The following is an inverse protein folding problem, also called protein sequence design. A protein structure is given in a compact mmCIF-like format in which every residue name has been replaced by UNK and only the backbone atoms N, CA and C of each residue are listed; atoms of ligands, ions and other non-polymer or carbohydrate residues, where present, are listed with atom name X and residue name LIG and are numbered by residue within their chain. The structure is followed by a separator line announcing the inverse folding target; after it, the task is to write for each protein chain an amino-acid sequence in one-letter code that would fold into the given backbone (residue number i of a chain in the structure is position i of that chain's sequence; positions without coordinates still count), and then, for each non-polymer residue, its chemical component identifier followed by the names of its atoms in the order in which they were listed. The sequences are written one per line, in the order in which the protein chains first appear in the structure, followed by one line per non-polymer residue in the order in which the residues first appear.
data_IF_175441566922
#
_entry.id   IF_175441566922
#
_cell.length_a   1.000
_cell.length_b   1.000
_cell.length_c   1.000
_cell.angle_alpha   90.00
_cell.angle_beta   90.00
_cell.angle_gamma   90.00
#
_symmetry.space_group_name_H-M   'P 1'
#
loop_
_entity.id
_entity.type
_entity.pdbx_description
1 polymer ?
#
# COMPACT_ATOMS: atom_id res chain seq x y z
N UNK A 1 -8.14 19.46 12.44
CA UNK A 1 -6.77 18.84 12.66
C UNK A 1 -5.66 19.80 12.93
N UNK A 2 -4.69 19.12 13.70
CA UNK A 2 -4.40 20.02 14.97
C UNK A 2 -3.26 20.72 14.60
N UNK A 3 -3.26 21.77 14.88
CA UNK A 3 -1.80 22.58 15.56
C UNK A 3 -1.19 22.42 16.97
N UNK A 4 -1.78 21.36 17.51
CA UNK A 4 -1.76 21.21 18.95
C UNK A 4 -2.48 19.84 19.38
N UNK A 5 -1.18 18.91 19.19
CA UNK A 5 -1.08 17.43 20.41
C UNK A 5 -1.16 16.24 19.32
N UNK A 6 -0.95 15.12 19.93
CA UNK A 6 -1.70 14.09 19.27
C UNK A 6 -3.21 13.68 19.43
N UNK A 7 -3.42 13.12 17.66
CA UNK A 7 -4.67 12.53 17.89
C UNK A 7 -4.73 11.42 17.69
N UNK A 8 -5.65 10.84 19.08
CA UNK A 8 -5.97 9.35 18.95
C UNK A 8 -6.47 8.49 17.84
N UNK A 9 -5.94 7.52 17.85
CA UNK A 9 -6.46 6.89 16.28
C UNK A 9 -7.42 6.18 16.82
N UNK A 10 -8.38 5.65 15.38
CA UNK A 10 -9.48 4.61 15.80
C UNK A 10 -8.61 3.15 15.88
N UNK A 11 -9.41 2.61 16.52
CA UNK A 11 -9.41 0.84 16.70
C UNK A 11 -10.01 0.29 15.65
N UNK A 12 -9.59 -0.86 14.38
CA UNK A 12 -10.35 -1.24 13.25
C UNK A 12 -10.43 -2.67 14.59
N UNK A 13 -11.52 -3.56 14.10
CA UNK A 13 -11.66 -4.85 14.09
C UNK A 13 -11.15 -5.56 13.14
N UNK A 14 -10.78 -7.24 13.54
CA UNK A 14 -9.88 -7.74 12.81
C UNK A 14 -11.33 -8.50 11.58
N UNK A 15 -10.56 -8.96 10.20
CA UNK A 15 -11.58 -9.35 9.43
C UNK A 15 -12.26 -10.60 10.35
N UNK A 16 -13.80 -11.01 9.64
CA UNK A 16 -14.16 -11.74 10.14
C UNK A 16 -13.61 -13.26 10.02
N UNK A 17 -13.29 -13.72 8.36
CA UNK A 17 -12.55 -14.40 7.71
C UNK A 17 -11.23 -14.83 8.01
N UNK A 18 -10.60 -13.71 8.22
CA UNK A 18 -9.14 -14.21 7.82
C UNK A 18 -8.43 -13.85 9.53
N UNK A 19 -9.00 -12.90 10.45
CA UNK A 19 -8.83 -12.70 11.53
C UNK A 19 -7.64 -12.01 11.68
N UNK A 20 -7.58 -10.78 10.37
CA UNK A 20 -6.32 -10.03 10.20
C UNK A 20 -7.11 -8.49 10.28
N UNK A 21 -6.56 -7.22 10.93
CA UNK A 21 -6.50 -5.89 11.00
C UNK A 21 -6.04 -5.70 9.65
N UNK A 22 -5.23 -5.96 8.88
CA UNK A 22 -4.96 -5.62 7.67
C UNK A 22 -5.56 -6.19 6.27
N UNK A 23 -6.08 -7.15 6.53
CA UNK A 23 -7.49 -7.25 5.85
C UNK A 23 -8.25 -6.39 5.49
N UNK A 24 -9.24 -6.34 6.54
CA UNK A 24 -9.64 -4.96 6.96
C UNK A 24 -9.16 -3.59 6.57
N UNK A 25 -8.04 -3.21 7.06
CA UNK A 25 -7.29 -2.35 6.31
C UNK A 25 -7.75 -2.28 4.95
N UNK A 26 -7.22 -3.22 4.04
CA UNK A 26 -7.13 -3.67 2.59
C UNK A 26 -9.25 -3.39 2.26
N UNK A 27 -10.00 -4.12 2.89
CA UNK A 27 -11.63 -3.95 2.54
C UNK A 27 -11.73 -2.33 2.53
N UNK A 28 -11.16 -1.45 3.56
CA UNK A 28 -11.40 0.06 3.82
C UNK A 28 -10.47 0.87 2.73
N UNK A 29 -9.72 0.62 2.14
CA UNK A 29 -8.86 1.40 0.91
C UNK A 29 -9.60 1.04 -0.66
N UNK A 30 -10.13 -0.21 -0.57
CA UNK A 30 -10.83 -0.94 -1.36
C UNK A 30 -11.90 -0.53 -2.10
N UNK A 31 -12.76 -0.09 -0.42
CA UNK A 31 -14.08 0.57 -0.25
C UNK A 31 -14.05 2.12 -1.31
N UNK A 32 -15.68 2.27 -1.87
CA UNK A 32 -15.59 3.24 -2.65
C UNK A 32 -17.71 3.58 -1.91
N UNK A 33 -17.66 4.69 -1.62
CA UNK A 33 -18.65 5.37 -1.38
C UNK A 33 -19.81 4.87 -0.28
N UNK A 34 -18.81 4.07 0.50
CA UNK A 34 -19.49 3.38 2.03
C UNK A 34 -19.89 2.17 1.71
N UNK A 35 -19.69 1.50 0.69
CA UNK A 35 -19.68 0.24 0.09
C UNK A 35 -19.13 -0.98 0.76
N UNK A 36 -19.22 -1.14 2.33
CA UNK A 36 -18.03 -2.20 2.26
C UNK A 36 -18.34 -3.65 1.85
N UNK A 37 -19.63 -4.00 2.25
CA UNK A 37 -20.38 -5.10 1.29
C UNK A 37 -20.15 -5.78 0.17
N UNK A 38 -19.72 -4.89 -0.73
CA UNK A 38 -19.38 -5.03 -2.24
C UNK A 38 -17.53 -5.30 -2.21
N UNK A 39 -16.84 -4.30 -0.99
CA UNK A 39 -15.72 -4.38 -1.30
C UNK A 39 -14.89 -5.30 -0.55
N UNK A 40 -15.88 -6.00 0.58
CA UNK A 40 -15.44 -7.16 1.00
C UNK A 40 -15.39 -8.60 0.29
N UNK A 41 -16.89 -8.49 -0.67
CA UNK A 41 -16.89 -9.61 -1.37
C UNK A 41 -15.78 -9.65 -2.77
N UNK A 42 -15.42 -8.28 -3.42
CA UNK A 42 -14.38 -8.11 -4.37
C UNK A 42 -13.30 -8.63 -3.81
N UNK A 43 -12.67 -8.58 -2.53
CA UNK A 43 -11.42 -8.91 -2.04
C UNK A 43 -11.68 -10.25 -1.90
N UNK A 44 -12.58 -11.55 -1.17
CA UNK A 44 -13.00 -12.44 -1.07
C UNK A 44 -12.91 -12.80 -2.27
N UNK A 45 -13.64 -12.75 -3.39
CA UNK A 45 -13.63 -13.29 -4.86
C UNK A 45 -11.72 -13.42 -5.23
N UNK A 46 -10.72 -11.84 -5.15
CA UNK A 46 -9.80 -11.97 -5.49
C UNK A 46 -8.91 -13.09 -4.71
N UNK A 47 -8.90 -13.38 -3.36
CA UNK A 47 -8.18 -14.38 -2.45
C UNK A 47 -8.48 -15.48 -3.48
N UNK A 48 -10.06 -16.12 -3.92
CA UNK A 48 -10.16 -17.25 -4.06
C UNK A 48 -9.49 -17.45 -5.38
N UNK A 49 -9.27 -16.23 -6.21
CA UNK A 49 -8.43 -16.33 -7.71
C UNK A 49 -6.84 -16.34 -7.31
N UNK A 50 -6.33 -16.05 -6.43
CA UNK A 50 -5.40 -16.09 -5.84
C UNK A 50 -4.80 -17.36 -5.36
N UNK A 51 -5.86 -18.01 -4.56
CA UNK A 51 -5.67 -19.55 -3.89
C UNK A 51 -5.61 -20.27 -5.15
N UNK A 52 -6.10 -20.38 -6.22
CA UNK A 52 -6.55 -21.03 -7.42
C UNK A 52 -5.51 -20.76 -8.15
N UNK A 53 -4.62 -19.89 -8.39
CA UNK A 53 -3.70 -19.59 -9.78
C UNK A 53 -2.27 -19.98 -9.03
N UNK A 54 -2.23 -19.87 -7.75
CA UNK A 54 -0.64 -19.67 -6.83
C UNK A 54 -0.37 -21.16 -5.82
N UNK A 55 -1.79 -21.70 -5.84
CA UNK A 55 -1.99 -23.38 -4.75
C UNK A 55 -1.31 -22.90 -3.68
N UNK A 56 -0.91 -20.98 -3.23
CA UNK A 56 -0.91 -21.36 -1.96
C UNK A 56 -1.97 -20.58 -1.09
N UNK A 57 -1.67 -20.20 0.35
CA UNK A 57 -2.77 -19.67 1.50
C UNK A 57 -2.57 -17.89 0.74
N UNK A 58 -4.09 -17.76 0.68
CA UNK A 58 -3.78 -15.90 -0.15
C UNK A 58 -3.09 -15.20 0.58
N UNK A 59 -3.62 -15.03 2.42
CA UNK A 59 -2.83 -14.27 3.32
C UNK A 59 -1.48 -14.82 3.25
N UNK A 60 -0.63 -15.72 2.95
CA UNK A 60 1.40 -15.40 2.56
C UNK A 60 1.40 -14.60 1.61
N UNK A 61 0.31 -14.96 0.31
CA UNK A 61 1.00 -14.03 -1.04
C UNK A 61 0.65 -12.87 -0.73
N UNK A 62 -0.42 -12.17 0.07
CA UNK A 62 -0.37 -11.07 0.38
C UNK A 62 0.50 -10.44 1.24
N UNK A 63 0.72 -11.00 2.51
CA UNK A 63 1.91 -10.64 3.23
C UNK A 63 3.51 -10.37 2.10
N UNK A 64 3.50 -11.22 1.44
CA UNK A 64 4.61 -11.38 0.84
C UNK A 64 4.92 -10.37 0.04
N UNK A 65 3.35 -9.84 -1.07
CA UNK A 65 3.23 -8.83 -1.68
C UNK A 65 3.62 -7.13 -0.90
N UNK A 66 2.44 -7.25 0.38
CA UNK A 66 2.48 -6.22 1.43
C UNK A 66 4.35 -6.03 1.48
N UNK A 67 5.21 -7.03 1.81
CA UNK A 67 6.74 -6.75 2.11
C UNK A 67 7.55 -5.54 1.34
N UNK A 68 6.91 -6.38 -0.30
CA UNK A 68 7.49 -6.14 -1.38
C UNK A 68 7.16 -4.41 -1.97
N UNK A 69 5.91 -3.92 -1.57
CA UNK A 69 5.56 -2.91 -1.92
C UNK A 69 6.13 -1.96 -0.82
N UNK A 70 5.74 -2.13 0.44
CA UNK A 70 6.22 -1.26 1.43
C UNK A 70 7.51 -0.22 1.15
N UNK A 71 7.15 1.00 1.50
CA UNK A 71 8.03 1.73 0.94
C UNK A 71 9.36 2.12 2.24
N UNK A 72 10.83 2.15 2.35
CA UNK A 72 11.57 1.93 3.75
C UNK A 72 11.90 3.59 3.65
N UNK A 73 12.07 3.73 2.47
CA UNK A 73 11.89 5.61 2.59
C UNK A 73 11.14 6.19 1.71
N UNK A 74 10.80 7.53 2.32
CA UNK A 74 10.20 8.30 0.91
C UNK A 74 10.59 10.14 0.88
N UNK A 75 10.49 10.49 -0.51
CA UNK A 75 10.71 12.16 -0.09
C UNK A 75 9.81 13.11 0.22
N UNK A 76 10.27 13.82 1.30
CA UNK A 76 9.48 15.21 1.09
C UNK A 76 10.15 16.37 0.83
N UNK A 77 8.72 17.03 0.10
CA UNK A 77 8.92 18.62 -0.23
C UNK A 77 9.65 19.34 1.22
N UNK A 78 10.73 20.59 1.51
CA UNK A 78 10.85 21.35 1.93
C UNK A 78 11.03 22.44 1.16
N UNK A 79 11.24 23.74 1.50
CA UNK A 79 11.45 24.94 1.20
C UNK A 79 12.64 25.55 2.00
N UNK A 80 13.50 26.00 1.61
CA UNK A 80 15.07 26.48 1.98
C UNK A 80 15.41 27.66 1.01
N UNK A 81 15.80 28.84 1.82
CA UNK A 81 16.38 29.58 0.39
C UNK A 81 15.87 29.79 -0.45
N UNK A 82 14.40 30.06 -0.60
CA UNK A 82 13.68 30.10 -1.94
C UNK A 82 13.25 28.96 -2.77
N UNK A 83 14.07 27.87 -2.40
CA UNK A 83 14.21 26.50 -3.99
C UNK A 83 13.49 25.66 -2.57
N UNK A 84 12.67 24.26 -3.32
CA UNK A 84 12.05 23.53 -2.85
C UNK A 84 12.89 22.30 -2.92
N UNK A 85 13.41 21.93 -2.18
CA UNK A 85 14.14 20.58 -1.90
C UNK A 85 13.68 19.11 -1.59
N UNK A 86 13.61 18.32 -2.54
CA UNK A 86 13.37 16.63 -1.81
C UNK A 86 14.19 16.29 -0.87
N UNK A 87 13.68 16.42 -0.19
CA UNK A 87 14.45 15.47 1.46
C UNK A 87 14.19 14.31 1.98
N UNK A 88 14.55 12.82 1.84
CA UNK A 88 14.89 11.68 2.08
C UNK A 88 14.28 11.44 3.31
N UNK A 89 13.55 11.10 4.05
CA UNK A 89 12.96 10.43 5.26
C UNK A 89 12.60 9.48 5.33
N UNK A 90 12.68 8.88 6.27
CA UNK A 90 12.39 7.45 6.98
C UNK A 90 10.84 7.28 7.03
N UNK A 91 9.89 6.42 6.42
CA UNK A 91 9.12 6.22 6.31
C UNK A 91 8.27 5.82 8.41
N UNK A 92 7.21 6.06 8.80
CA UNK A 92 7.03 5.10 10.23
C UNK A 92 6.64 3.96 9.54
N UNK A 93 6.25 2.77 10.26
CA UNK A 93 5.37 1.59 10.00
C UNK A 93 4.25 1.55 9.45
N UNK A 94 3.39 2.69 10.42
CA UNK A 94 1.89 2.58 10.15
C UNK A 94 1.84 3.06 8.91
N UNK A 95 2.59 4.11 8.44
CA UNK A 95 2.68 5.01 6.84
C UNK A 95 2.93 3.70 5.91
N UNK A 96 4.41 3.14 6.69
CA UNK A 96 4.49 2.18 5.66
C UNK A 96 3.56 1.10 4.51
N UNK A 97 2.94 0.49 6.04
CA UNK A 97 1.36 -0.04 5.62
C UNK A 97 0.27 0.33 4.62
N UNK A 98 0.21 1.81 5.32
CA UNK A 98 -0.67 2.63 4.28
C UNK A 98 -0.26 3.10 2.89
N UNK A 99 0.88 2.97 2.46
CA UNK A 99 1.58 3.50 1.20
C UNK A 99 0.76 2.28 0.87
N UNK A 100 1.70 1.29 1.22
CA UNK A 100 1.50 0.12 0.55
C UNK A 100 0.39 -0.78 0.28
N UNK A 101 -0.29 -0.15 1.09
CA UNK A 101 -2.08 -0.66 0.51
C UNK A 101 -2.88 0.26 -0.39
N UNK A 102 -2.30 1.57 -0.29
CA UNK A 102 -3.01 2.40 -1.46
C UNK A 102 -2.24 2.21 -2.43
N UNK A 103 -1.43 1.70 -2.65
CA UNK A 103 -0.53 1.81 -4.03
C UNK A 103 -0.82 0.56 -4.88
N UNK A 104 -1.11 -0.71 -3.77
CA UNK A 104 -1.87 -1.83 -4.06
C UNK A 104 -3.13 -1.86 -5.34
N UNK A 105 -3.87 -1.04 -4.19
CA UNK A 105 -5.48 -0.76 -4.94
C UNK A 105 -5.08 0.20 -5.86
N UNK A 106 -4.81 1.22 -6.09
CA UNK A 106 -4.87 2.43 -6.98
C UNK A 106 -4.00 2.14 -8.24
N UNK A 107 -2.83 1.41 -8.11
CA UNK A 107 -2.48 0.23 -9.56
C UNK A 107 -3.09 -0.95 -9.90
N UNK A 108 -3.90 -1.41 -9.31
CA UNK A 108 -4.74 -2.46 -9.07
C UNK A 108 -6.13 -1.66 -10.26
N UNK A 109 -6.60 -0.93 -9.63
CA UNK A 109 -7.52 -0.03 -10.60
C UNK A 109 -7.64 0.29 -12.18
N UNK A 110 -6.15 0.26 -12.35
CA UNK A 110 -5.33 0.93 -13.35
C UNK A 110 -5.23 -0.44 -14.16
N UNK A 111 -5.26 -1.60 -14.20
CA UNK A 111 -5.16 -2.03 -15.04
C UNK A 111 -6.20 -2.82 -15.69
N UNK A 112 -6.04 -3.24 -16.99
CA UNK A 112 -6.98 -3.19 -17.97
C UNK A 112 -8.04 -4.82 -17.94
N UNK A 113 -7.76 -5.68 -17.16
CA UNK A 113 -8.26 -6.76 -16.69
C UNK A 113 -10.08 -6.38 -16.64
N UNK A 114 -11.09 -7.33 -16.79
CA UNK A 114 -12.82 -7.16 -16.77
C UNK A 114 -12.86 -6.52 -15.39
N UNK A 115 -12.85 -7.66 -13.98
CA UNK A 115 -13.09 -7.29 -13.03
C UNK A 115 -12.41 -6.69 -12.20
N UNK A 116 -12.97 -6.36 -11.10
CA UNK A 116 -11.83 -5.43 -10.13
C UNK A 116 -11.51 -6.97 -9.39
N UNK A 117 -11.79 -8.02 -9.07
CA UNK A 117 -11.64 -9.31 -8.29
C UNK A 117 -10.41 -9.79 -9.05
N UNK A 118 -10.01 -10.05 -10.41
CA UNK A 118 -9.45 -10.06 -11.21
C UNK A 118 -8.14 -9.34 -11.24
N UNK A 119 -7.91 -8.10 -11.59
CA UNK A 119 -7.66 -7.18 -11.21
C UNK A 119 -6.61 -6.65 -10.10
N UNK A 120 -7.67 -7.39 -9.03
CA UNK A 120 -7.02 -6.91 -7.73
C UNK A 120 -5.74 -8.38 -7.41
N UNK A 121 -6.04 -9.90 -7.56
CA UNK A 121 -5.61 -10.68 -7.80
C UNK A 121 -4.46 -10.63 -8.25
N UNK A 122 -4.46 -10.52 -9.97
CA UNK A 122 -3.44 -10.29 -10.33
C UNK A 122 -2.34 -9.25 -9.97
N UNK A 123 -2.65 -8.43 -9.31
CA UNK A 123 -1.75 -6.57 -9.04
C UNK A 123 -1.01 -7.69 -7.37
N UNK A 124 -1.63 -8.52 -6.93
CA UNK A 124 -1.18 -9.14 -5.44
C UNK A 124 -0.23 -10.31 -5.87
N UNK A 125 -0.55 -11.04 -7.14
CA UNK A 125 0.46 -11.94 -7.37
C UNK A 125 1.67 -11.76 -7.84
N UNK A 126 1.11 -10.11 -8.90
CA UNK A 126 2.77 -9.88 -9.68
C UNK A 126 3.69 -9.12 -8.88
N UNK A 127 2.67 -8.90 -7.55
CA UNK A 127 3.50 -7.65 -6.29
C UNK A 127 4.60 -8.86 -5.79
N UNK A 128 4.18 -10.31 -5.52
CA UNK A 128 4.61 -11.06 -4.66
C UNK A 128 6.26 -11.70 -5.15
N UNK A 129 5.39 -11.26 -7.07
CA UNK A 129 6.75 -11.89 -7.52
C UNK A 129 7.46 -11.05 -7.82
N UNK A 130 7.47 -9.56 -7.15
CA UNK A 130 8.40 -8.48 -7.63
C UNK A 130 7.91 -7.55 -8.46
N UNK A 131 6.95 -7.79 -9.16
CA UNK A 131 6.94 -7.03 -10.53
C UNK A 131 5.46 -6.65 -10.36
N UNK A 132 5.23 -5.73 -11.52
CA UNK A 132 3.70 -4.79 -11.29
C UNK A 132 4.15 -3.52 -11.25
N UNK A 133 2.97 -2.64 -11.43
CA UNK A 133 2.89 -1.03 -10.80
C UNK A 133 3.48 -0.68 -9.29
N UNK A 134 2.98 -1.32 -8.70
CA UNK A 134 2.80 -1.26 -7.03
C UNK A 134 4.47 -1.31 -6.98
N UNK A 135 4.93 -2.55 -7.19
CA UNK A 135 6.77 -2.69 -6.94
C UNK A 135 7.35 -1.86 -7.53
N UNK A 136 6.98 -1.05 -9.00
CA UNK A 136 7.83 -0.38 -9.77
C UNK A 136 7.87 1.29 -9.04
N UNK A 137 6.86 1.29 -8.51
CA UNK A 137 6.13 2.72 -7.51
C UNK A 137 7.76 2.72 -6.32
N UNK A 138 7.29 1.82 -5.98
CA UNK A 138 8.24 1.56 -4.58
C UNK A 138 9.24 1.54 -5.03
N UNK A 139 10.73 1.15 -6.01
CA UNK A 139 11.50 1.72 -6.48
C UNK A 139 11.68 2.93 -7.02
N UNK A 140 10.70 3.05 -7.53
CA UNK A 140 11.17 4.63 -8.17
C UNK A 140 11.16 5.49 -6.82
N UNK A 141 10.64 5.65 -5.65
CA UNK A 141 10.30 6.25 -4.52
C UNK A 141 11.83 5.81 -3.95
N UNK A 142 12.27 4.72 -4.13
CA UNK A 142 13.58 4.74 -3.15
C UNK A 142 14.78 4.99 -4.13
N UNK A 143 14.68 4.84 -5.62
CA UNK A 143 15.54 5.65 -6.67
C UNK A 143 15.94 7.06 -6.49
N UNK A 144 14.65 7.47 -5.82
CA UNK A 144 14.55 9.26 -5.77
C UNK A 144 14.54 9.60 -4.51
N UNK A 145 14.89 8.69 -3.81
CA UNK A 145 15.40 8.94 -2.01
C UNK A 145 16.62 8.99 -1.82
N UNK A 146 17.44 8.15 -2.52
CA UNK A 146 18.99 7.99 -2.78
C UNK A 146 19.32 8.66 -3.51
N UNK A 147 18.98 9.02 -4.79
CA UNK A 147 20.19 10.62 -5.72
C UNK A 147 19.64 11.74 -4.54
N UNK A 148 18.63 12.15 -3.93
CA UNK A 148 18.55 13.36 -2.47
C UNK A 148 19.34 12.97 -1.29
N UNK A 149 20.13 11.67 -1.34
CA UNK A 149 20.69 11.76 0.30
C UNK A 149 21.12 12.33 0.47
N UNK A 150 21.96 13.42 0.09
CA UNK A 150 22.66 14.37 0.28
C UNK A 150 21.85 15.43 1.24
N UNK A 151 20.75 15.73 0.56
CA UNK A 151 20.06 16.82 1.71
C UNK A 151 19.39 16.09 2.85
N UNK A 152 19.66 14.73 3.23
CA UNK A 152 19.01 14.21 4.38
C UNK A 152 19.44 14.26 5.92
N UNK A 153 20.05 15.66 5.61
CA UNK A 153 20.24 16.26 6.97
C UNK A 153 19.74 17.23 7.12
N UNK A 154 18.77 17.94 6.34
CA UNK A 154 17.73 18.59 6.36
C UNK A 154 16.10 18.39 6.71
N UNK A 155 16.29 16.93 7.37
CA UNK A 155 15.16 16.36 7.96
C UNK A 155 14.11 16.44 9.24
N UNK A 156 15.09 17.32 9.94
CA UNK A 156 14.95 17.69 11.11
C UNK A 156 13.77 19.19 11.17
#
# INVERSE_FOLDING_TARGET
MPRKGHVAKRDILADPVYNSKLVTKLINHLMIDGKRAKASSILYDAFDIVKEKTGKEPLDVFEEAMNNIMPVLEVRARRIGGSNYQIPVEVRPERRTTLGLRWLVSYARLRNEHTMDERLANEIIDASNNTGSAVKKREDVHRMAEANRAFAHYRF
#
